data_IF_772263819053
#
_entry.id   IF_772263819053
#
_cell.length_a   1.000
_cell.length_b   1.000
_cell.length_c   1.000
_cell.angle_alpha   90.00
_cell.angle_beta   90.00
_cell.angle_gamma   90.00
#
_symmetry.space_group_name_H-M   'P 1'
#
loop_
_entity.id
_entity.type
_entity.pdbx_description
1 polymer ?
#
# COMPACT_ATOMS: atom_id res chain seq x y z
N UNK A 1 -23.34 9.78 16.84
CA UNK A 1 -21.78 9.37 16.59
C UNK A 1 -21.15 10.21 16.10
N UNK A 2 -19.89 11.22 16.65
CA UNK A 2 -19.10 11.78 15.97
C UNK A 2 -18.23 10.86 15.13
N UNK A 3 -18.16 11.00 14.33
CA UNK A 3 -17.26 10.26 13.45
C UNK A 3 -15.83 11.71 13.56
N UNK A 4 -14.90 11.16 14.37
CA UNK A 4 -14.00 12.01 14.21
C UNK A 4 -13.02 12.49 12.63
N UNK A 5 -12.55 13.41 11.98
CA UNK A 5 -12.42 13.36 10.76
C UNK A 5 -10.90 12.61 10.81
N UNK A 6 -10.17 12.39 11.72
CA UNK A 6 -8.98 11.30 11.78
C UNK A 6 -9.43 9.77 11.15
N UNK A 7 -10.69 9.17 11.83
CA UNK A 7 -10.94 7.67 11.31
C UNK A 7 -11.39 8.12 9.73
N UNK A 8 -12.31 9.02 9.47
CA UNK A 8 -12.64 9.41 7.95
C UNK A 8 -11.38 9.24 6.79
N UNK A 9 -10.23 9.48 7.72
CA UNK A 9 -9.23 9.54 6.90
C UNK A 9 -8.96 7.79 6.79
N UNK A 10 -8.74 7.11 8.07
CA UNK A 10 -7.98 5.76 7.69
C UNK A 10 -9.25 4.59 6.77
N UNK A 11 -10.22 5.21 6.96
CA UNK A 11 -11.01 4.59 6.21
C UNK A 11 -10.63 4.60 4.70
N UNK A 12 -10.61 6.17 4.68
CA UNK A 12 -10.33 6.25 2.55
C UNK A 12 -8.74 5.45 2.48
N UNK A 13 -8.08 5.51 3.56
CA UNK A 13 -6.51 4.80 3.05
C UNK A 13 -6.71 3.39 3.00
N UNK A 14 -8.21 2.53 3.98
CA UNK A 14 -8.32 1.10 3.70
C UNK A 14 -9.12 0.66 2.48
N UNK A 15 -9.72 1.77 2.18
CA UNK A 15 -10.70 1.52 0.73
C UNK A 15 -9.37 1.50 -0.24
N UNK A 16 -8.54 2.90 -0.51
CA UNK A 16 -7.60 2.33 -1.34
C UNK A 16 -6.36 1.22 -1.23
N UNK A 17 -6.27 0.44 0.08
CA UNK A 17 -5.58 -0.59 -0.37
C UNK A 17 -6.12 -1.76 -0.40
N UNK A 18 -7.30 -1.79 -0.34
CA UNK A 18 -8.27 -2.70 -0.51
C UNK A 18 -8.48 -3.27 -2.41
N UNK A 19 -7.94 -2.25 -3.17
CA UNK A 19 -7.80 -2.01 -4.39
C UNK A 19 -6.76 -2.22 -4.68
N UNK A 20 -5.35 -2.19 -4.65
CA UNK A 20 -4.29 -2.74 -4.91
C UNK A 20 -4.74 -4.00 -5.50
N UNK A 21 -4.29 -3.93 -6.80
CA UNK A 21 -4.14 -5.53 -7.83
C UNK A 21 -3.12 -6.66 -6.99
N UNK A 22 -3.54 -7.69 -6.99
CA UNK A 22 -2.41 -8.65 -7.40
C UNK A 22 -1.53 -8.53 -8.09
N UNK A 23 0.22 -8.88 -7.22
CA UNK A 23 0.59 -8.85 -8.44
C UNK A 23 1.07 -6.93 -8.76
N UNK A 24 0.93 -6.22 -8.02
CA UNK A 24 1.38 -4.92 -7.96
C UNK A 24 1.40 -4.39 -6.51
N UNK A 25 2.14 -3.09 -6.75
CA UNK A 25 2.41 -3.04 -4.84
C UNK A 25 2.32 -1.07 -5.34
N UNK A 26 2.04 -0.45 -4.25
CA UNK A 26 1.90 0.68 -4.24
C UNK A 26 2.77 1.81 -3.21
N UNK A 27 2.91 2.77 -2.70
CA UNK A 27 3.60 3.29 -1.96
C UNK A 27 2.78 4.29 -1.52
N UNK A 28 3.34 4.61 0.11
CA UNK A 28 2.26 5.54 1.17
C UNK A 28 2.16 6.82 0.67
N UNK A 29 3.01 7.28 -0.11
CA UNK A 29 2.88 8.53 -0.96
C UNK A 29 2.04 9.26 -2.00
N UNK A 30 1.47 7.46 -2.74
CA UNK A 30 0.81 7.37 -3.64
C UNK A 30 -0.63 7.52 -3.34
N UNK A 31 -0.48 6.59 -2.36
CA UNK A 31 -2.01 6.84 -1.59
C UNK A 31 -2.60 8.16 -0.50
N UNK A 32 -1.07 8.68 -0.16
CA UNK A 32 -1.42 10.06 0.55
C UNK A 32 -1.93 10.95 -0.55
N UNK A 33 -0.98 11.06 -1.43
CA UNK A 33 -1.31 12.23 -3.09
C UNK A 33 -2.52 11.67 -3.49
N UNK A 34 -3.29 10.64 -3.57
CA UNK A 34 -4.92 10.26 -3.97
C UNK A 34 -5.72 11.09 -3.31
N UNK A 35 -5.41 10.94 -2.03
CA UNK A 35 -6.13 11.51 -0.97
C UNK A 35 -6.49 12.90 -0.98
N UNK A 36 -5.42 13.39 -1.90
CA UNK A 36 -5.35 14.64 -1.77
C UNK A 36 -4.24 15.78 -0.43
N UNK A 37 -3.77 14.55 0.30
CA UNK A 37 -2.70 15.10 1.52
C UNK A 37 -1.52 14.88 0.92
N UNK A 38 -0.54 14.91 0.30
CA UNK A 38 0.46 14.63 -0.36
C UNK A 38 1.75 14.80 0.88
N UNK A 39 1.41 14.96 1.81
CA UNK A 39 2.38 15.43 3.05
C UNK A 39 2.25 14.07 4.34
N UNK A 40 0.70 13.20 4.48
CA UNK A 40 0.39 12.29 5.17
C UNK A 40 0.79 11.09 4.84
N UNK A 41 2.09 10.69 4.07
CA UNK A 41 2.26 9.55 4.03
C UNK A 41 3.05 8.92 5.27
N UNK A 42 3.33 9.33 6.23
CA UNK A 42 3.39 9.14 7.97
C UNK A 42 2.11 8.21 8.58
N UNK A 43 1.09 9.44 8.17
CA UNK A 43 -0.22 9.12 8.58
C UNK A 43 -0.85 7.83 7.80
N UNK A 44 -0.46 7.14 6.84
CA UNK A 44 -1.17 6.07 5.69
C UNK A 44 -0.56 5.30 6.21
N UNK A 45 0.88 5.14 7.06
CA UNK A 45 1.68 4.22 8.06
C UNK A 45 1.18 4.08 9.23
N UNK A 46 0.54 4.94 9.77
CA UNK A 46 -0.54 4.67 11.28
C UNK A 46 -1.96 4.40 10.86
N UNK A 47 -2.46 4.33 9.71
CA UNK A 47 -3.94 4.62 9.23
C UNK A 47 -3.69 2.69 9.30
N UNK A 48 -2.75 2.14 8.37
CA UNK A 48 -2.06 0.69 7.98
C UNK A 48 -1.78 -0.33 9.21
N UNK A 49 -1.47 0.40 10.34
CA UNK A 49 -1.37 -0.03 11.66
C UNK A 49 -1.82 -0.18 12.70
N UNK A 50 -3.28 0.51 12.47
CA UNK A 50 -4.66 0.49 13.01
C UNK A 50 -5.68 -0.48 11.98
N UNK A 51 -5.21 -1.06 10.93
CA UNK A 51 -6.27 -2.22 10.23
C UNK A 51 -5.36 -3.53 10.90
N UNK A 52 -4.87 -3.79 11.93
CA UNK A 52 -4.49 -5.18 12.29
C UNK A 52 -5.23 -5.84 12.81
N UNK A 53 -5.54 -6.88 11.96
CA UNK A 53 -6.38 -7.66 11.97
C UNK A 53 -7.74 -7.77 10.86
N UNK A 54 -7.89 -6.38 10.12
CA UNK A 54 -8.36 -6.60 8.69
C UNK A 54 -7.71 -7.22 7.63
N UNK A 55 -8.74 -7.85 6.67
CA UNK A 55 -8.19 -8.71 5.74
C UNK A 55 -7.65 -7.84 4.26
N UNK A 56 -7.19 -6.78 4.65
CA UNK A 56 -6.54 -5.96 3.90
C UNK A 56 -5.18 -5.80 3.04
N UNK A 57 -4.63 -6.57 2.19
CA UNK A 57 -3.33 -6.16 1.48
C UNK A 57 -2.34 -5.31 1.86
N UNK A 58 -2.20 -4.83 3.15
CA UNK A 58 -1.01 -4.53 3.55
C UNK A 58 0.34 -4.24 3.27
N UNK A 59 0.31 -6.01 2.80
CA UNK A 59 2.17 -5.91 2.32
C UNK A 59 2.34 -5.56 0.80
N UNK A 60 0.83 -4.94 0.21
CA UNK A 60 1.28 -4.10 -0.83
C UNK A 60 1.82 -3.00 -1.30
N UNK A 61 2.07 -2.20 0.10
CA UNK A 61 2.18 -1.10 0.36
C UNK A 61 3.41 -0.56 1.02
N UNK A 62 4.63 -0.10 0.03
CA UNK A 62 5.85 -0.78 0.38
C UNK A 62 6.23 1.08 0.30
N UNK A 63 7.70 1.67 0.76
CA UNK A 63 8.33 2.83 0.82
C UNK A 63 8.52 3.44 -0.53
N UNK A 64 8.59 4.63 -1.14
CA UNK A 64 9.15 5.26 -2.18
C UNK A 64 10.24 4.67 -2.78
N UNK A 65 11.08 3.92 -2.13
CA UNK A 65 12.21 2.91 -2.66
C UNK A 65 12.01 1.62 -3.39
N UNK A 66 10.49 1.02 -2.89
CA UNK A 66 10.81 -0.30 -3.13
C UNK A 66 10.87 -1.00 -1.56
N UNK A 67 11.31 -0.67 -0.66
CA UNK A 67 11.98 -0.92 0.74
C UNK A 67 10.53 -1.64 0.97
N UNK A 68 10.46 -2.49 1.53
CA UNK A 68 9.29 -3.45 2.38
C UNK A 68 9.45 -2.77 3.90
N UNK A 69 9.22 -1.54 4.33
CA UNK A 69 8.81 -1.10 5.65
C UNK A 69 7.93 -1.85 6.12
N UNK A 70 7.51 -1.87 7.43
CA UNK A 70 6.61 -2.40 8.10
C UNK A 70 6.91 -4.54 8.11
N UNK A 71 7.49 -4.93 7.72
CA UNK A 71 7.81 -6.68 7.69
C UNK A 71 7.52 -7.35 9.37
N UNK A 72 8.35 -6.49 9.78
CA UNK A 72 8.13 -7.02 11.38
C UNK A 72 6.51 -7.39 11.83
N UNK A 73 5.79 -6.71 10.97
CA UNK A 73 4.34 -6.50 11.41
C UNK A 73 3.41 -7.86 10.96
N UNK A 74 3.58 -8.32 9.81
CA UNK A 74 3.50 -9.99 9.06
C UNK A 74 3.91 -11.21 9.61
N UNK A 75 4.16 -11.21 10.95
CA UNK A 75 4.72 -12.42 11.32
C UNK A 75 6.26 -12.72 11.33
N UNK A 76 7.12 -11.65 10.92
CA UNK A 76 8.46 -11.67 10.57
C UNK A 76 9.07 -11.24 9.80
N UNK A 77 10.17 -11.13 9.85
CA UNK A 77 11.20 -9.87 8.58
C UNK A 77 11.54 -11.30 7.16
N UNK A 78 10.51 -11.95 6.65
CA UNK A 78 10.44 -12.54 5.48
C UNK A 78 8.78 -12.75 5.03
N UNK A 79 7.53 -12.99 5.92
CA UNK A 79 6.45 -12.86 5.63
C UNK A 79 5.89 -12.08 4.48
N UNK A 80 6.31 -10.90 4.68
CA UNK A 80 5.95 -9.83 3.98
C UNK A 80 6.67 -10.19 2.15
N UNK A 81 7.85 -10.42 2.32
CA UNK A 81 8.85 -10.53 1.23
C UNK A 81 7.73 -11.88 0.17
N UNK A 82 7.84 -13.16 0.95
CA UNK A 82 7.72 -14.13 0.67
C UNK A 82 6.04 -13.90 -0.12
N UNK A 83 4.63 -13.42 0.74
CA UNK A 83 3.69 -12.76 0.10
C UNK A 83 4.14 -11.87 -1.83
N UNK A 84 4.40 -11.27 -1.38
CA UNK A 84 4.97 -10.47 -2.29
C UNK A 84 4.97 -10.90 -3.45
N UNK A 85 6.66 -11.92 -3.33
CA UNK A 85 6.54 -13.28 -4.46
C UNK A 85 6.03 -14.41 -4.94
N UNK A 86 4.89 -14.42 -4.23
CA UNK A 86 3.74 -15.45 -4.32
C UNK A 86 3.07 -14.36 -5.20
N UNK A 87 3.25 -13.41 -5.23
CA UNK A 87 2.01 -12.88 -6.03
C UNK A 87 2.76 -12.46 -7.28
N UNK A 88 3.60 -12.86 -7.79
CA UNK A 88 4.55 -12.76 -8.94
C UNK A 88 5.18 -11.15 -8.63
N UNK A 89 5.39 -10.56 -7.79
CA UNK A 89 6.36 -9.54 -7.00
C UNK A 89 7.64 -9.62 -7.42
N UNK A 90 8.69 -8.62 -8.56
CA UNK A 90 9.98 -9.27 -8.38
C UNK A 90 11.15 -7.89 -7.32
N UNK A 91 11.84 -8.55 -7.12
CA UNK A 91 12.82 -7.47 -6.26
C UNK A 91 14.46 -7.68 -6.76
N UNK A 92 15.06 -6.38 -6.62
CA UNK A 92 16.15 -5.98 -7.08
C UNK A 92 17.30 -6.46 -5.84
N UNK A 93 18.59 -6.71 -6.61
CA UNK A 93 19.99 -7.00 -5.53
C UNK A 93 19.65 -6.69 -4.28
N UNK A 94 19.00 -5.25 -4.19
CA UNK A 94 19.32 -5.14 -2.64
C UNK A 94 18.12 -5.23 -1.61
N UNK A 95 16.76 -6.24 -2.13
CA UNK A 95 15.44 -6.78 -1.85
C UNK A 95 14.45 -5.37 -2.10
N UNK A 96 14.79 -4.98 -2.43
CA UNK A 96 13.50 -3.58 -2.90
C UNK A 96 12.98 -4.20 -3.90
N UNK A 97 11.92 -4.00 -3.87
CA UNK A 97 10.66 -4.18 -5.27
C UNK A 97 11.03 -3.01 -6.42
N UNK A 98 10.83 -3.62 -7.36
CA UNK A 98 11.45 -3.24 -8.67
C UNK A 98 10.03 -2.80 -8.96
N UNK A 99 9.77 -0.98 -8.38
CA UNK A 99 8.71 -0.42 -8.53
C UNK A 99 8.52 -0.30 -9.91
N UNK A 100 9.22 0.27 -10.86
CA UNK A 100 8.66 0.18 -12.35
C UNK A 100 8.26 -1.37 -12.83
N UNK A 101 8.31 -2.11 -12.82
CA UNK A 101 7.28 -3.28 -13.00
C UNK A 101 6.17 -3.89 -12.37
N UNK A 102 6.06 -3.12 -10.85
CA UNK A 102 4.73 -3.30 -10.02
C UNK A 102 4.73 -2.25 -9.42
N UNK A 103 4.64 -0.94 -9.93
CA UNK A 103 4.08 0.19 -9.01
C UNK A 103 2.66 0.08 -9.81
N UNK A 104 1.48 0.40 -8.81
CA UNK A 104 0.17 1.18 -9.07
C UNK A 104 -0.13 2.21 -8.57
N UNK A 105 -0.66 2.99 -9.32
CA UNK A 105 -0.75 4.64 -9.38
C UNK A 105 -2.60 4.85 -9.26
N UNK A 106 -3.03 4.51 -7.66
CA UNK A 106 -4.41 4.87 -7.79
C UNK A 106 -4.71 6.02 -9.03
N UNK A 107 -4.37 6.99 -8.79
CA UNK A 107 -4.58 8.37 -9.26
C UNK A 107 -4.49 8.22 -11.14
N UNK A 108 -4.10 7.18 -11.72
CA UNK A 108 -3.78 7.02 -13.31
C UNK A 108 -4.63 5.63 -13.67
N UNK A 109 -5.87 5.60 -12.62
CA UNK A 109 -6.50 4.67 -13.04
C UNK A 109 -7.68 5.20 -13.84
N UNK A 110 -7.50 6.31 -14.63
CA UNK A 110 -8.32 7.15 -15.32
C UNK A 110 -8.39 6.20 -16.92
N UNK A 111 -9.05 6.14 -17.45
CA UNK A 111 -9.54 5.84 -18.85
C UNK A 111 -9.10 4.60 -19.77
N UNK A 112 -9.60 3.88 -19.15
CA UNK A 112 -10.31 2.75 -20.88
C UNK A 112 -11.51 2.76 -20.77
N UNK A 113 -12.63 2.54 -21.93
CA UNK A 113 -13.74 2.72 -21.78
C UNK A 113 -14.20 1.15 -21.76
N UNK A 114 -15.46 1.32 -21.45
CA UNK A 114 -15.99 -0.09 -21.41
C UNK A 114 -16.43 0.01 -22.84
N UNK A 115 -16.28 -0.94 -23.59
CA UNK A 115 -16.12 -1.81 -24.61
C UNK A 115 -17.30 -3.19 -24.53
#
# INVERSE_FOLDING_TARGET
MSVSRENDFFERVWAVVDRIPCGKVTTYGHIAGYLGARSAARTVGWALGAAAGAMLPCHRVVNRFGTLTGKMRFGGPHVMEERLRAEGVTFDEDGCVVLEAHLWDPSEESEYPQS
#
